data_IF_392147253881
#
_entry.id   IF_392147253881
#
_cell.length_a   1.000
_cell.length_b   1.000
_cell.length_c   1.000
_cell.angle_alpha   90.00
_cell.angle_beta   90.00
_cell.angle_gamma   90.00
#
_symmetry.space_group_name_H-M   'P 1'
#
loop_
_entity.id
_entity.type
_entity.pdbx_description
1 polymer ?
#
# COMPACT_ATOMS: atom_id res chain seq x y z
N UNK A 1 -14.05 -4.92 32.35
CA UNK A 1 -15.49 -4.78 32.05
C UNK A 1 -15.54 -3.22 31.13
N UNK A 2 -15.25 -2.07 31.99
CA UNK A 2 -14.92 -0.87 31.17
C UNK A 2 -15.14 -0.90 29.70
N UNK A 3 -14.11 -1.92 29.00
CA UNK A 3 -13.52 -1.83 27.97
C UNK A 3 -14.33 -2.21 27.21
N UNK A 4 -15.12 -3.23 27.48
CA UNK A 4 -16.14 -4.00 26.69
C UNK A 4 -17.52 -3.25 26.77
N UNK A 5 -17.87 -2.28 27.71
CA UNK A 5 -19.21 -1.62 27.64
C UNK A 5 -18.79 -0.59 27.16
N UNK A 6 -17.80 0.63 26.98
CA UNK A 6 -17.18 1.22 25.86
C UNK A 6 -16.92 1.02 24.31
N UNK A 7 -16.58 -0.42 24.13
CA UNK A 7 -16.36 -1.07 22.83
C UNK A 7 -18.31 -1.12 22.00
N UNK A 8 -18.92 -2.00 23.30
CA UNK A 8 -20.28 -2.08 22.69
C UNK A 8 -21.56 -0.52 22.82
N UNK A 9 -20.79 0.36 23.14
CA UNK A 9 -21.85 1.50 23.03
C UNK A 9 -20.84 2.87 22.19
N UNK A 10 -20.05 2.82 21.98
CA UNK A 10 -19.34 3.83 21.08
C UNK A 10 -18.44 3.29 19.82
N UNK A 11 -17.86 2.03 19.95
CA UNK A 11 -17.20 1.19 18.63
C UNK A 11 -17.83 0.19 18.36
N UNK A 12 -19.58 0.23 17.74
CA UNK A 12 -20.40 -1.08 17.74
C UNK A 12 -19.80 -1.79 16.61
N UNK A 13 -18.76 -1.72 15.74
CA UNK A 13 -18.33 -2.01 14.56
C UNK A 13 -16.86 -2.88 14.66
N UNK A 14 -16.66 -2.75 16.13
CA UNK A 14 -15.39 -3.70 16.42
C UNK A 14 -15.35 -4.91 16.46
N UNK A 15 -14.48 -5.58 15.56
CA UNK A 15 -14.91 -7.00 15.49
C UNK A 15 -13.50 -7.73 16.32
N UNK A 16 -12.16 -7.15 16.81
CA UNK A 16 -11.42 -7.31 17.94
C UNK A 16 -10.43 -6.72 18.22
N UNK A 17 -9.89 -6.75 19.34
CA UNK A 17 -9.35 -5.47 19.99
C UNK A 17 -8.15 -6.45 21.08
N UNK A 18 -6.69 -5.99 20.57
CA UNK A 18 -5.76 -6.64 20.91
C UNK A 18 -4.99 -5.17 21.43
N UNK A 19 -4.31 -5.78 22.74
CA UNK A 19 -3.44 -4.74 23.44
C UNK A 19 -2.26 -5.55 23.79
N UNK A 20 -1.24 -4.53 23.47
CA UNK A 20 0.36 -5.38 23.50
C UNK A 20 0.97 -4.30 23.93
N UNK A 21 1.76 -4.76 25.34
CA UNK A 21 2.43 -3.74 26.19
C UNK A 21 3.76 -4.72 26.65
N UNK A 22 4.76 -3.72 27.00
CA UNK A 22 6.05 -4.51 27.21
C UNK A 22 6.35 -5.95 26.41
N UNK A 23 6.27 -6.26 25.70
CA UNK A 23 6.14 -7.80 24.90
C UNK A 23 5.65 -8.78 24.89
N UNK A 24 4.28 -8.77 25.52
CA UNK A 24 2.97 -9.71 25.96
C UNK A 24 2.20 -8.45 25.73
N UNK A 25 0.78 -9.88 25.24
CA UNK A 25 -0.41 -9.25 25.02
C UNK A 25 -1.13 -9.08 26.27
N UNK A 26 -1.72 -8.46 26.71
CA UNK A 26 -2.43 -8.18 27.98
C UNK A 26 -3.58 -8.39 27.68
N UNK A 27 -4.18 -7.80 26.77
CA UNK A 27 -5.77 -8.31 26.34
C UNK A 27 -5.81 -8.38 24.99
N UNK A 28 -6.57 -10.02 25.03
CA UNK A 28 -7.31 -10.07 23.43
C UNK A 28 -9.06 -10.20 23.35
N UNK A 29 -9.60 -9.38 23.11
CA UNK A 29 -11.27 -9.54 22.61
C UNK A 29 -11.49 -9.60 21.71
N UNK A 30 -12.50 -10.70 21.21
CA UNK A 30 -13.07 -10.35 20.34
C UNK A 30 -14.83 -10.13 20.39
N UNK A 31 -15.58 -9.68 19.34
CA UNK A 31 -16.88 -9.31 19.31
C UNK A 31 -17.82 -9.59 18.25
N UNK A 32 -19.27 -9.50 18.12
CA UNK A 32 -19.68 -9.90 17.08
C UNK A 32 -19.48 -11.50 16.26
N UNK A 33 -19.20 -12.26 17.30
CA UNK A 33 -18.86 -13.91 17.03
C UNK A 33 -17.41 -13.70 16.38
N UNK A 34 -16.81 -13.02 16.08
CA UNK A 34 -15.90 -12.94 15.67
C UNK A 34 -14.48 -13.65 16.25
N UNK A 35 -13.61 -14.45 15.94
CA UNK A 35 -12.58 -14.98 16.64
C UNK A 35 -11.08 -14.85 16.47
N UNK A 36 -10.37 -15.19 17.19
CA UNK A 36 -8.30 -15.27 16.40
C UNK A 36 -8.31 -15.74 15.18
N UNK A 37 -8.75 -16.69 14.99
CA UNK A 37 -8.59 -17.05 13.35
C UNK A 37 -9.36 -16.76 12.57
N UNK A 38 -10.55 -16.08 12.65
CA UNK A 38 -10.99 -15.69 11.53
C UNK A 38 -10.00 -14.08 10.72
N UNK A 39 -10.21 -14.49 9.50
CA UNK A 39 -9.75 -13.20 9.03
C UNK A 39 -10.78 -12.14 8.25
N UNK A 40 -10.36 -10.90 8.56
CA UNK A 40 -10.73 -9.73 8.32
C UNK A 40 -10.00 -8.79 7.18
N UNK A 41 -11.36 -8.03 6.40
CA UNK A 41 -10.03 -7.11 5.42
C UNK A 41 -9.73 -6.19 5.86
N UNK A 42 -8.63 -6.02 5.82
CA UNK A 42 -7.75 -4.89 6.70
C UNK A 42 -7.90 -3.39 5.73
N UNK A 43 -8.43 -3.17 4.42
CA UNK A 43 -8.73 -1.99 3.67
C UNK A 43 -7.09 -1.35 3.87
N UNK A 44 -6.96 -0.30 3.82
CA UNK A 44 -6.27 0.81 3.75
C UNK A 44 -4.55 0.40 4.53
N UNK A 45 -5.09 -0.43 5.21
CA UNK A 45 -3.75 -0.72 6.75
C UNK A 45 -3.18 -1.25 5.67
N UNK A 46 -3.23 -2.07 4.88
CA UNK A 46 -2.85 -2.28 3.69
C UNK A 46 -1.25 -1.79 3.36
N UNK A 47 -1.65 -0.01 3.45
CA UNK A 47 -0.48 0.94 2.74
C UNK A 47 0.87 0.78 3.35
N UNK A 48 0.35 0.62 4.96
CA UNK A 48 1.53 0.75 6.08
C UNK A 48 2.15 -0.54 5.41
N UNK A 49 1.97 -1.96 4.91
CA UNK A 49 2.28 -2.98 4.69
C UNK A 49 3.32 -2.81 3.50
N UNK A 50 2.93 -2.07 2.39
CA UNK A 50 3.63 -1.84 1.16
C UNK A 50 4.22 -1.11 1.32
N UNK A 51 4.71 -0.10 2.84
CA UNK A 51 5.77 0.87 3.00
C UNK A 51 6.61 0.65 3.83
N UNK A 52 6.56 -0.69 4.21
CA UNK A 52 7.42 -1.70 4.61
C UNK A 52 8.28 -2.80 3.51
N UNK A 53 7.13 -2.98 3.43
CA UNK A 53 7.85 -4.27 1.84
C UNK A 53 8.72 -3.50 0.83
N UNK A 54 8.41 -1.93 0.80
CA UNK A 54 9.48 -0.53 -0.06
C UNK A 54 10.78 -0.92 0.84
N UNK A 55 10.68 -1.07 2.45
CA UNK A 55 11.85 -0.90 2.99
C UNK A 55 12.38 -2.21 2.62
N UNK A 56 11.86 -3.09 2.77
CA UNK A 56 12.36 -4.43 2.61
C UNK A 56 12.81 -4.45 1.69
N UNK A 57 12.55 -4.15 0.63
CA UNK A 57 12.89 -4.41 -1.35
C UNK A 57 14.42 -3.37 -1.40
N UNK A 58 14.32 -2.39 -0.67
CA UNK A 58 15.70 -1.58 -0.07
C UNK A 58 17.11 -2.32 0.60
N UNK A 59 16.52 -2.81 1.70
CA UNK A 59 17.73 -3.72 2.45
C UNK A 59 17.53 -4.77 1.59
N UNK A 60 17.33 -5.60 0.65
CA UNK A 60 17.46 -6.41 0.12
C UNK A 60 18.45 -6.64 -1.22
N UNK A 61 18.58 -4.94 -1.45
CA UNK A 61 18.90 -4.71 -3.23
C UNK A 61 18.34 -4.66 -3.99
N UNK A 62 17.12 -4.81 -4.19
CA UNK A 62 16.39 -4.74 -4.95
C UNK A 62 15.74 -3.31 -5.84
N UNK A 63 15.83 -2.55 -4.82
CA UNK A 63 15.25 -1.12 -4.86
C UNK A 63 16.49 -0.43 -4.45
N UNK A 64 17.02 0.62 -4.94
CA UNK A 64 18.34 1.73 -4.28
C UNK A 64 17.85 2.38 -2.94
N UNK A 65 17.10 3.09 -3.26
CA UNK A 65 16.83 3.88 -2.35
C UNK A 65 15.31 4.46 -2.42
N UNK A 66 14.73 5.49 -1.22
CA UNK A 66 13.07 5.81 -2.05
C UNK A 66 13.24 7.01 -2.53
N UNK A 67 14.19 7.53 -3.03
CA UNK A 67 14.59 8.63 -3.94
C UNK A 67 14.87 8.28 -5.32
N UNK A 68 14.90 6.88 -5.64
CA UNK A 68 15.14 6.24 -6.87
C UNK A 68 12.96 6.39 -7.65
N UNK A 69 14.18 7.12 -8.95
CA UNK A 69 12.60 7.32 -9.64
C UNK A 69 11.61 6.71 -10.13
N UNK A 70 10.85 7.00 -10.44
CA UNK A 70 9.62 5.25 -10.28
C UNK A 70 9.88 5.36 -11.45
N UNK A 71 9.82 5.84 -13.23
CA UNK A 71 10.43 5.90 -14.27
C UNK A 71 11.48 4.65 -14.45
N UNK A 72 12.30 4.41 -13.11
CA UNK A 72 13.55 3.48 -13.68
C UNK A 72 12.77 2.67 -13.54
N UNK A 73 11.98 2.07 -13.02
CA UNK A 73 11.21 1.05 -13.63
C UNK A 73 9.96 0.16 -14.59
N UNK A 74 10.41 1.61 -15.41
CA UNK A 74 9.66 1.48 -16.97
C UNK A 74 9.88 2.49 -17.74
N UNK A 75 10.56 1.68 -18.45
CA UNK A 75 11.88 2.04 -18.92
C UNK A 75 11.49 2.31 -20.71
N UNK A 76 10.20 1.57 -21.11
CA UNK A 76 9.61 1.63 -22.26
C UNK A 76 8.60 2.94 -22.19
N UNK A 77 8.25 3.41 -20.88
CA UNK A 77 6.86 4.38 -20.77
C UNK A 77 7.26 5.69 -21.80
N UNK A 78 6.48 6.02 -22.42
CA UNK A 78 6.66 6.97 -23.17
C UNK A 78 5.98 8.41 -22.39
N UNK A 79 6.55 9.37 -22.33
CA UNK A 79 5.49 10.67 -21.40
C UNK A 79 4.84 11.12 -22.13
N UNK A 80 3.52 11.39 -21.92
CA UNK A 80 2.50 11.91 -22.33
C UNK A 80 2.66 13.74 -22.49
N UNK A 81 2.10 14.31 -23.15
CA UNK A 81 1.67 15.62 -23.09
C UNK A 81 1.60 16.05 -21.29
N UNK A 82 2.00 16.85 -21.06
CA UNK A 82 1.95 17.94 -19.64
C UNK A 82 2.45 16.37 -18.41
N UNK A 83 3.48 15.73 -18.66
CA UNK A 83 3.99 14.79 -17.82
C UNK A 83 5.47 14.82 -17.31
N UNK A 84 6.01 16.12 -17.88
CA UNK A 84 7.55 16.43 -17.83
C UNK A 84 7.92 16.16 -16.36
N UNK A 85 6.82 16.64 -14.87
CA UNK A 85 7.19 16.41 -13.67
C UNK A 85 7.54 15.00 -13.57
N UNK A 86 6.77 13.78 -14.20
CA UNK A 86 6.98 12.34 -13.86
C UNK A 86 8.44 12.37 -14.00
N UNK A 87 9.29 12.71 -14.50
CA UNK A 87 10.68 12.48 -14.48
C UNK A 87 11.55 12.34 -13.31
N UNK A 88 10.53 13.27 -12.74
CA UNK A 88 11.45 13.71 -11.11
C UNK A 88 10.89 12.91 -9.62
N UNK A 89 9.22 12.37 -10.09
CA UNK A 89 8.31 11.63 -9.13
C UNK A 89 9.66 10.24 -8.69
N UNK A 90 9.83 10.38 -7.72
CA UNK A 90 10.25 9.47 -6.31
C UNK A 90 9.52 8.54 -5.76
N UNK A 91 9.72 7.41 -5.30
CA UNK A 91 9.12 5.91 -4.43
C UNK A 91 8.75 7.04 -2.87
N UNK A 92 9.36 8.29 -2.91
CA UNK A 92 8.91 8.88 -1.51
C UNK A 92 7.97 9.33 -2.01
N UNK A 93 7.63 10.08 -2.98
CA UNK A 93 6.55 10.88 -3.45
C UNK A 93 5.04 9.79 -3.20
N UNK A 94 4.99 8.69 -3.68
CA UNK A 94 4.35 7.77 -3.24
C UNK A 94 4.40 7.08 -2.37
N UNK A 95 5.17 6.83 -0.89
CA UNK A 95 5.08 6.72 0.05
C UNK A 95 4.29 7.72 0.81
N UNK A 96 4.63 9.09 0.73
CA UNK A 96 4.29 10.47 1.44
C UNK A 96 3.35 11.46 1.05
N UNK A 97 2.53 9.88 -0.50
CA UNK A 97 1.22 11.07 -0.80
C UNK A 97 1.55 12.33 -1.41
N UNK A 98 2.51 12.89 -1.77
CA UNK A 98 2.84 14.34 -2.65
C UNK A 98 3.17 13.98 -3.89
N UNK A 99 2.68 13.33 -4.59
CA UNK A 99 2.55 12.68 -5.97
C UNK A 99 1.97 13.75 -6.88
N UNK A 100 1.72 14.88 -7.70
CA UNK A 100 0.90 15.76 -9.07
C UNK A 100 -0.04 15.37 -9.34
N UNK A 101 -1.09 14.91 -8.98
CA UNK A 101 -2.07 14.04 -9.86
C UNK A 101 -2.93 14.91 -10.56
N UNK A 102 -3.65 14.72 -12.05
CA UNK A 102 -4.32 15.21 -12.61
C UNK A 102 -5.63 15.11 -12.22
N UNK A 103 -6.14 14.49 -11.40
CA UNK A 103 -7.29 14.20 -10.96
C UNK A 103 -7.77 14.66 -9.61
N UNK A 104 -8.65 14.89 -9.43
CA UNK A 104 -9.40 15.46 -7.80
C UNK A 104 -9.89 13.94 -6.98
N UNK A 105 -10.60 13.08 -7.80
CA UNK A 105 -11.08 11.57 -7.28
C UNK A 105 -10.54 10.55 -8.18
N UNK A 106 -9.97 9.52 -7.84
CA UNK A 106 -9.76 8.33 -8.08
C UNK A 106 -9.85 7.88 -9.26
N UNK A 107 -9.62 7.98 -10.87
CA UNK A 107 -10.25 7.27 -12.19
C UNK A 107 -10.33 5.76 -11.90
N UNK A 108 -10.74 4.93 -10.60
CA UNK A 108 -10.99 3.48 -10.66
C UNK A 108 -11.35 2.85 -11.57
N UNK A 109 -12.54 3.37 -12.62
CA UNK A 109 -13.31 2.48 -13.84
C UNK A 109 -11.90 2.81 -14.73
N UNK A 110 -11.22 3.70 -15.13
CA UNK A 110 -10.23 3.77 -16.21
C UNK A 110 -8.96 2.58 -15.92
N UNK A 111 -8.53 3.07 -14.67
CA UNK A 111 -7.49 1.99 -13.93
C UNK A 111 -7.99 0.35 -13.94
N UNK A 112 -8.57 0.05 -13.42
CA UNK A 112 -9.08 -1.48 -12.94
C UNK A 112 -9.57 -2.00 -14.25
N UNK A 113 -10.50 -1.61 -15.93
CA UNK A 113 -10.37 -1.90 -16.56
C UNK A 113 -9.33 -1.89 -17.72
N UNK A 114 -8.46 -1.04 -17.35
CA UNK A 114 -6.96 -1.78 -18.03
C UNK A 114 -6.19 -2.99 -18.10
N UNK A 115 -5.38 -3.26 -18.81
CA UNK A 115 -5.06 -4.88 -18.65
C UNK A 115 -3.75 -4.99 -17.72
N UNK A 116 -2.84 -3.40 -17.71
CA UNK A 116 -1.98 -2.95 -17.07
C UNK A 116 -2.30 -2.24 -15.74
N UNK A 117 -2.73 -2.49 -14.86
CA UNK A 117 -3.00 -1.03 -13.40
C UNK A 117 -1.79 -0.14 -13.26
N UNK A 118 -0.89 -0.60 -13.00
CA UNK A 118 0.37 -0.17 -12.77
C UNK A 118 0.82 1.12 -14.35
N UNK A 119 0.82 0.82 -15.56
CA UNK A 119 0.83 1.60 -16.42
C UNK A 119 -0.24 2.82 -16.78
N UNK A 120 -1.37 1.74 -15.90
CA UNK A 120 -2.70 2.81 -16.45
C UNK A 120 -2.28 3.81 -15.09
N UNK A 121 -1.98 3.95 -14.24
CA UNK A 121 -1.60 5.04 -12.89
C UNK A 121 -0.50 5.99 -13.52
N UNK A 122 0.60 5.63 -14.27
CA UNK A 122 1.58 6.60 -14.49
C UNK A 122 0.88 8.07 -15.85
N UNK A 123 -0.12 7.53 -16.55
CA UNK A 123 -0.59 8.77 -17.12
C UNK A 123 -1.71 9.77 -16.32
N UNK A 124 -1.78 9.23 -15.29
CA UNK A 124 -2.61 9.87 -14.12
C UNK A 124 -1.86 11.89 -13.60
N UNK A 125 -0.52 11.32 -13.78
CA UNK A 125 0.47 12.47 -12.95
C UNK A 125 0.89 13.29 -13.80
N UNK A 126 1.35 14.64 -13.20
CA UNK A 126 1.41 15.71 -14.39
C UNK A 126 0.30 16.63 -13.65
N UNK A 127 -0.10 16.75 -12.56
CA UNK A 127 -1.17 17.97 -11.82
C UNK A 127 -0.25 19.00 -11.76
N UNK A 128 -1.20 20.28 -11.54
CA UNK A 128 -0.34 21.83 -11.60
C UNK A 128 0.06 21.40 -10.37
N UNK A 129 0.31 20.77 -9.22
CA UNK A 129 0.73 21.35 -7.93
C UNK A 129 2.72 20.77 -8.36
N UNK A 130 3.68 21.35 -7.75
CA UNK A 130 4.76 20.78 -7.38
C UNK A 130 4.60 19.71 -6.47
N UNK A 131 5.81 19.15 -7.31
CA UNK A 131 6.27 17.22 -6.34
C UNK A 131 6.23 17.55 -5.01
N UNK A 132 5.61 16.70 -4.55
CA UNK A 132 6.55 16.98 -2.82
C UNK A 132 5.40 18.13 -1.45
N UNK A 133 5.03 18.78 -2.09
CA UNK A 133 4.20 19.89 -1.68
C UNK A 133 3.02 19.97 -1.25
N UNK A 134 2.05 18.86 -1.78
CA UNK A 134 0.66 18.94 -1.38
C UNK A 134 0.09 17.16 -1.08
N UNK A 135 -0.14 17.08 0.03
CA UNK A 135 -0.71 15.60 0.53
C UNK A 135 -2.07 15.28 -0.65
N UNK A 136 -1.77 14.31 -1.21
CA UNK A 136 -2.77 13.52 -2.09
C UNK A 136 -3.17 11.71 -1.52
N UNK A 137 -4.02 12.08 -0.61
CA UNK A 137 -4.51 9.90 -0.59
C UNK A 137 -4.65 9.82 -1.86
N UNK A 138 -4.12 9.09 -2.14
CA UNK A 138 -4.43 8.01 -3.32
C UNK A 138 -3.93 6.67 -2.59
N UNK A 139 -5.08 5.59 -3.35
CA UNK A 139 -4.88 4.08 -3.53
C UNK A 139 -4.53 3.44 -4.58
N UNK A 140 -4.58 4.31 -5.87
CA UNK A 140 -3.84 3.62 -7.02
C UNK A 140 -2.23 4.05 -7.15
N UNK A 141 -1.75 4.84 -6.00
CA UNK A 141 -0.37 5.41 -6.58
C UNK A 141 0.34 4.43 -5.14
N UNK A 142 -0.55 4.00 -3.87
CA UNK A 142 0.26 2.91 -3.70
C UNK A 142 0.28 1.30 -4.29
N UNK A 143 -0.97 0.90 -5.31
CA UNK A 143 -0.90 0.00 -5.99
C UNK A 143 0.19 -0.04 -7.13
N UNK A 144 1.15 0.83 -7.42
CA UNK A 144 1.66 1.57 -8.45
C UNK A 144 2.85 1.16 -7.85
N UNK A 145 3.33 1.52 -6.22
CA UNK A 145 3.83 0.72 -5.30
C UNK A 145 4.15 -0.92 -5.13
N UNK A 146 3.37 -1.30 -5.42
CA UNK A 146 3.39 -2.97 -5.65
C UNK A 146 3.92 -3.47 -6.81
N UNK A 147 3.37 -3.01 -8.30
CA UNK A 147 3.96 -2.94 -9.51
C UNK A 147 5.29 -3.11 -9.60
N UNK A 148 6.32 -1.59 -8.74
CA UNK A 148 7.45 -1.24 -8.27
C UNK A 148 7.78 -2.70 -7.98
N UNK A 149 7.84 -3.26 -6.61
CA UNK A 149 8.19 -4.81 -6.13
C UNK A 149 8.15 -5.68 -7.02
N UNK A 150 7.09 -5.76 -7.79
CA UNK A 150 7.25 -6.69 -8.70
C UNK A 150 7.80 -7.03 -9.95
N UNK A 151 8.65 -5.97 -10.36
CA UNK A 151 9.14 -5.02 -11.47
C UNK A 151 11.07 -5.51 -10.50
N UNK A 152 10.96 -4.95 -9.68
CA UNK A 152 12.68 -5.23 -8.99
C UNK A 152 12.82 -6.29 -8.54
N UNK A 153 11.75 -6.85 -8.00
CA UNK A 153 11.85 -8.18 -7.51
C UNK A 153 11.67 -9.55 -8.57
N UNK A 154 10.89 -9.47 -9.39
CA UNK A 154 10.41 -10.34 -10.24
C UNK A 154 9.38 -10.83 -9.58
N UNK A 155 8.89 -10.83 -8.29
CA UNK A 155 8.08 -11.73 -7.48
C UNK A 155 6.52 -10.65 -7.48
N UNK A 156 5.60 -11.01 -7.60
CA UNK A 156 4.29 -10.82 -7.35
C UNK A 156 4.50 -10.20 -5.32
N UNK A 157 3.43 -9.02 -5.51
CA UNK A 157 3.46 -8.62 -3.70
C UNK A 157 3.39 -9.74 -2.57
N UNK A 158 2.19 -10.38 -3.14
CA UNK A 158 2.26 -11.17 -2.56
C UNK A 158 3.07 -12.31 -1.88
N UNK A 159 3.71 -12.86 -3.31
CA UNK A 159 5.04 -14.11 -2.90
C UNK A 159 5.91 -12.98 -2.06
N UNK A 160 6.39 -11.66 -2.23
CA UNK A 160 7.36 -10.88 -1.81
C UNK A 160 6.98 -11.16 -0.41
N UNK A 161 5.54 -10.52 0.17
CA UNK A 161 5.31 -10.20 1.50
C UNK A 161 5.61 -11.65 2.18
N UNK A 162 5.25 -12.39 1.78
CA UNK A 162 5.12 -14.23 2.11
C UNK A 162 6.18 -14.60 2.85
N UNK A 163 7.48 -14.17 1.29
CA UNK A 163 9.21 -14.59 1.62
C UNK A 163 9.59 -13.99 2.63
N UNK A 164 9.34 -12.43 2.70
CA UNK A 164 10.26 -11.31 3.27
C UNK A 164 9.52 -10.94 4.80
N UNK A 165 8.40 -10.94 4.83
CA UNK A 165 7.80 -10.56 6.19
C UNK A 165 6.82 -11.38 6.89
N UNK A 166 5.50 -11.90 6.19
CA UNK A 166 5.08 -12.56 6.68
C UNK A 166 5.72 -14.01 7.64
N UNK A 167 6.26 -14.86 6.53
CA UNK A 167 6.78 -16.19 7.32
C UNK A 167 8.07 -15.90 8.34
N UNK A 168 8.91 -14.48 8.23
CA UNK A 168 9.65 -14.47 9.17
C UNK A 168 9.07 -14.05 10.70
N UNK A 169 7.99 -13.46 10.40
CA UNK A 169 6.93 -13.10 11.52
C UNK A 169 6.45 -14.41 12.42
N UNK A 170 6.49 -15.30 11.49
CA UNK A 170 5.32 -16.71 11.62
C UNK A 170 4.03 -16.18 11.50
N UNK A 171 3.42 -15.04 10.00
CA UNK A 171 2.35 -15.39 9.91
C UNK A 171 2.41 -16.33 9.40
N UNK A 172 1.30 -16.60 8.90
CA UNK A 172 0.33 -18.18 8.02
C UNK A 172 -0.66 -17.98 7.19
N UNK A 173 -0.99 -18.54 6.11
CA UNK A 173 -2.57 -18.70 5.47
C UNK A 173 -2.77 -17.24 5.03
N UNK A 174 -1.95 -16.11 4.98
CA UNK A 174 -2.42 -14.43 4.33
C UNK A 174 -3.48 -14.71 3.45
N UNK A 175 -4.35 -14.82 3.19
CA UNK A 175 -5.40 -14.63 2.14
C UNK A 175 -4.64 -13.66 0.81
N UNK A 176 -4.99 -14.54 -0.36
CA UNK A 176 -4.10 -13.66 -1.67
C UNK A 176 -5.48 -12.90 -1.88
N UNK A 177 -6.20 -11.76 -1.67
CA UNK A 177 -7.41 -10.68 -2.42
C UNK A 177 -6.66 -10.80 -4.00
N UNK A 178 -6.54 -11.37 -5.07
CA UNK A 178 -6.94 -11.32 -6.49
C UNK A 178 -8.09 -10.27 -6.78
N UNK A 179 -7.78 -9.11 -7.00
CA UNK A 179 -8.24 -7.83 -7.54
C UNK A 179 -8.21 -8.13 -9.13
N UNK A 180 -8.85 -8.28 -9.79
CA UNK A 180 -9.39 -8.43 -11.11
C UNK A 180 -9.45 -7.17 -11.92
#
# INVERSE_FOLDING_TARGET
>A
EQIRQVIAAEYANTLGLVVYKNGEIVLEEYFKGANREESVHTFSIVKSIVAILIGIAIDKGYIESVNQRVLDFFPDYRLKRNQEQLRDVTIENFLTMTVPYKFKSEPWTKVCTSEDWGLAILPQIGGKQAIGEQFHYSTLGVHLLSNIIKVASGMDMHAFATKYLFEPLGIRDVPSVNVY
#
